data_IF_820159999873
#
_entry.id   IF_820159999873
#
_cell.length_a   1.000
_cell.length_b   1.000
_cell.length_c   1.000
_cell.angle_alpha   90.00
_cell.angle_beta   90.00
_cell.angle_gamma   90.00
#
_symmetry.space_group_name_H-M   'P 1'
#
loop_
_entity.id
_entity.type
_entity.pdbx_description
1 polymer ?
#
# COMPACT_ATOMS: atom_id res chain seq x y z
N UNK A 1 5.22 -4.31 7.84
CA UNK A 1 5.07 -3.28 6.67
C UNK A 1 3.73 -4.18 6.07
N UNK A 2 2.54 -3.81 6.32
CA UNK A 2 1.10 -4.29 5.50
C UNK A 2 0.26 -3.56 4.77
N UNK A 3 -0.24 -3.67 3.60
CA UNK A 3 -0.87 -3.05 2.93
C UNK A 3 -2.27 -3.96 2.90
N UNK A 4 -3.43 -3.15 2.63
CA UNK A 4 -4.98 -3.60 3.15
C UNK A 4 -5.73 -2.62 1.61
N UNK A 5 -6.40 -3.40 0.88
CA UNK A 5 -7.38 -2.36 0.33
C UNK A 5 -8.60 -2.43 0.52
N UNK A 6 -9.35 -1.34 0.48
CA UNK A 6 -10.53 -1.17 1.03
C UNK A 6 -11.47 -0.33 -0.06
N UNK A 7 -12.45 -1.00 -0.18
CA UNK A 7 -13.66 -0.78 -1.42
C UNK A 7 -14.89 -0.18 -0.50
N UNK A 8 -15.47 0.41 -0.85
CA UNK A 8 -17.15 1.08 -0.93
C UNK A 8 -17.79 0.77 -2.17
N UNK A 9 -18.49 -0.51 -2.28
CA UNK A 9 -19.74 -1.06 -2.74
C UNK A 9 -20.98 0.28 -3.47
N UNK A 10 -21.69 -0.10 -4.12
CA UNK A 10 -22.95 0.34 -4.38
C UNK A 10 -24.39 0.60 -3.25
N UNK A 11 -24.15 -0.02 -2.31
CA UNK A 11 -24.87 -0.29 -1.68
C UNK A 11 -23.79 0.24 0.19
N UNK A 12 -23.38 1.11 -0.48
CA UNK A 12 -22.63 1.57 1.27
C UNK A 12 -21.33 0.85 2.00
N UNK A 13 -21.72 -0.64 1.23
CA UNK A 13 -20.77 -1.84 2.32
C UNK A 13 -19.36 -1.41 1.98
N UNK A 14 -18.89 -0.98 2.81
CA UNK A 14 -17.11 -0.89 3.04
C UNK A 14 -16.71 -2.69 3.33
N UNK A 15 -15.60 -2.67 2.15
CA UNK A 15 -15.07 -3.98 2.15
C UNK A 15 -13.53 -3.91 2.17
N UNK A 16 -12.89 -4.84 2.92
CA UNK A 16 -11.55 -4.48 3.47
C UNK A 16 -10.90 -6.11 3.62
N UNK A 17 -9.47 -5.66 2.09
CA UNK A 17 -9.31 -7.25 2.39
C UNK A 17 -7.69 -7.08 2.78
N UNK A 18 -6.86 -7.42 3.33
CA UNK A 18 -5.81 -7.26 4.43
C UNK A 18 -4.87 -8.25 2.86
N UNK A 19 -4.10 -7.50 2.14
CA UNK A 19 -3.53 -8.30 1.11
C UNK A 19 -2.14 -9.00 1.62
N UNK A 20 -1.49 -8.51 2.39
CA UNK A 20 -0.15 -9.24 3.29
C UNK A 20 0.14 -8.23 4.28
N UNK A 21 0.91 -8.93 4.97
CA UNK A 21 1.99 -8.08 5.79
C UNK A 21 3.42 -8.72 6.02
N UNK A 22 4.27 -7.76 6.00
CA UNK A 22 5.94 -8.45 6.19
C UNK A 22 6.41 -8.00 7.54
N UNK A 23 7.06 -8.40 7.97
CA UNK A 23 7.50 -8.29 9.78
C UNK A 23 8.65 -6.85 9.67
N UNK A 24 8.36 -5.98 9.46
CA UNK A 24 9.11 -4.32 9.95
C UNK A 24 10.20 -4.74 10.34
N UNK A 25 11.77 -4.60 10.25
CA UNK A 25 12.80 -4.72 10.65
C UNK A 25 13.11 -3.56 10.32
N UNK A 26 13.39 -2.75 11.45
CA UNK A 26 14.00 -1.15 11.05
C UNK A 26 15.05 -1.22 10.00
N UNK A 27 16.10 -2.27 10.43
CA UNK A 27 17.21 -2.05 9.39
C UNK A 27 17.53 -1.76 8.01
N UNK A 28 16.64 -2.45 7.17
CA UNK A 28 16.79 -2.87 5.78
C UNK A 28 15.82 -2.49 5.46
N UNK A 29 14.63 -1.34 6.06
CA UNK A 29 13.28 -0.55 5.27
C UNK A 29 13.71 0.52 5.13
N UNK A 30 14.11 0.49 3.60
CA UNK A 30 14.03 1.35 2.82
C UNK A 30 12.93 1.87 2.02
N UNK A 31 12.89 3.56 1.87
CA UNK A 31 11.45 3.79 1.30
C UNK A 31 11.11 2.94 -0.36
N UNK A 32 12.34 2.89 -0.84
CA UNK A 32 12.66 2.10 -2.35
C UNK A 32 12.14 0.59 -1.96
N UNK A 33 12.58 -0.17 -0.64
CA UNK A 33 11.95 -1.27 -0.65
C UNK A 33 10.72 -1.61 -0.31
N UNK A 34 10.03 -0.42 0.69
CA UNK A 34 8.92 -0.33 0.97
C UNK A 34 8.15 -0.30 -0.66
N UNK A 35 8.32 0.49 -1.13
CA UNK A 35 7.67 0.38 -2.26
C UNK A 35 7.41 -0.73 -3.11
N UNK A 36 8.79 -1.47 -3.29
CA UNK A 36 8.71 -2.04 -4.00
C UNK A 36 8.04 -3.86 -3.43
N UNK A 37 8.14 -3.51 -1.92
CA UNK A 37 6.83 -4.51 -1.43
C UNK A 37 5.23 -3.88 -1.81
N UNK A 38 4.84 -3.46 -1.96
CA UNK A 38 3.39 -2.78 -2.00
C UNK A 38 3.52 -3.21 -3.52
N UNK A 39 4.83 -2.63 -4.85
CA UNK A 39 4.18 -3.17 -5.74
C UNK A 39 4.56 -4.65 -6.31
N UNK A 40 5.11 -5.35 -5.30
CA UNK A 40 4.76 -6.59 -5.69
C UNK A 40 3.87 -7.23 -5.05
N UNK A 41 3.11 -6.80 -4.16
CA UNK A 41 1.77 -7.44 -3.13
C UNK A 41 0.65 -6.82 -4.39
N UNK A 42 0.71 -5.67 -4.98
CA UNK A 42 -0.60 -5.49 -5.62
C UNK A 42 -0.30 -6.28 -6.83
N UNK A 43 1.43 -6.74 -7.56
CA UNK A 43 1.00 -7.43 -8.69
C UNK A 43 0.70 -8.52 -8.09
N UNK A 44 0.52 -9.42 -7.50
CA UNK A 44 0.47 -10.91 -7.16
C UNK A 44 -0.74 -11.44 -6.98
N UNK A 45 -1.62 -9.73 -6.68
CA UNK A 45 -3.45 -9.93 -7.03
C UNK A 45 -3.96 -9.25 -8.25
N UNK A 46 -3.01 -8.99 -9.15
CA UNK A 46 -3.43 -8.30 -10.46
C UNK A 46 -3.92 -7.02 -10.37
N UNK A 47 -3.56 -6.42 -9.12
CA UNK A 47 -3.86 -4.76 -8.89
C UNK A 47 -3.05 -4.15 -9.38
N UNK A 48 -3.00 -2.36 -9.76
CA UNK A 48 -2.58 -1.36 -9.64
C UNK A 48 -2.66 0.14 -9.22
N UNK A 49 -1.74 0.96 -8.93
CA UNK A 49 -2.29 2.20 -8.49
C UNK A 49 -2.46 2.51 -9.96
N UNK A 50 -3.58 3.66 -9.66
CA UNK A 50 -3.65 4.06 -10.37
C UNK A 50 -4.31 6.03 -9.92
N UNK A 51 -4.89 6.59 -11.07
CA UNK A 51 -5.30 8.48 -10.37
C UNK A 51 -6.13 7.91 -9.94
N UNK A 52 -7.18 7.01 -9.62
CA UNK A 52 -7.93 7.26 -8.57
C UNK A 52 -7.91 6.31 -7.61
N UNK A 53 -6.53 6.12 -7.23
CA UNK A 53 -6.35 4.67 -6.25
C UNK A 53 -6.40 5.92 -4.79
N UNK A 54 -6.77 6.37 -3.63
CA UNK A 54 -6.81 6.82 -2.77
C UNK A 54 -5.25 6.43 -2.10
N UNK A 55 -4.42 6.82 -1.35
CA UNK A 55 -3.36 6.02 -0.37
C UNK A 55 -3.36 6.47 0.61
N UNK A 56 -4.08 5.62 1.67
CA UNK A 56 -3.64 6.19 3.26
C UNK A 56 -2.54 5.59 4.29
N UNK A 57 -1.73 6.53 4.51
CA UNK A 57 -0.32 6.13 5.23
C UNK A 57 0.00 6.69 6.59
N UNK A 58 0.98 6.41 7.55
CA UNK A 58 1.44 7.40 8.56
C UNK A 58 1.85 8.10 8.13
N UNK A 59 2.37 9.52 8.90
CA UNK A 59 3.57 10.67 8.32
C UNK A 59 4.82 9.89 8.83
N UNK A 60 5.30 8.74 8.58
CA UNK A 60 6.60 8.38 8.69
C UNK A 60 7.79 8.40 7.15
N UNK A 61 8.40 9.16 7.74
CA UNK A 61 8.95 9.77 6.41
C UNK A 61 9.21 8.96 5.19
N UNK A 62 9.55 7.59 5.24
CA UNK A 62 10.33 6.40 4.44
C UNK A 62 8.84 6.58 3.73
N UNK A 63 7.61 5.98 4.23
CA UNK A 63 6.63 5.53 3.92
C UNK A 63 5.89 6.40 2.98
N UNK A 64 6.01 8.13 3.47
CA UNK A 64 5.36 9.14 2.59
C UNK A 64 6.75 9.47 1.20
N UNK A 65 8.08 8.80 1.72
CA UNK A 65 8.95 8.51 0.26
C UNK A 65 8.70 7.72 -0.56
N UNK A 66 7.79 6.28 0.17
CA UNK A 66 7.95 5.57 -0.75
C UNK A 66 6.60 5.54 -1.68
N UNK A 67 5.69 6.41 -1.10
CA UNK A 67 4.30 7.01 -1.53
C UNK A 67 4.22 7.91 -2.47
N UNK A 68 5.28 9.06 -2.31
CA UNK A 68 5.03 10.48 -2.88
C UNK A 68 5.11 10.42 -4.38
N UNK A 69 4.89 10.74 -5.33
CA UNK A 69 5.16 10.63 -7.36
C UNK A 69 4.48 9.51 -7.17
N UNK A 70 3.13 8.47 -6.78
CA UNK A 70 2.29 7.51 -7.03
C UNK A 70 1.08 7.54 -7.78
N UNK A 71 1.03 9.15 -8.21
CA UNK A 71 -0.10 9.24 -8.88
C UNK A 71 0.55 10.24 -10.57
#
# INVERSE_FOLDING_TARGET
CGATVREIDENFYLHSFSLGCKPYTLANQTAPNVRKFIDDLLHDYGLSLNTNSFIVTDNESKMLAALRGAN
#
